data_IF_541049056394
#
_entry.id   IF_541049056394
#
_cell.length_a   1.000
_cell.length_b   1.000
_cell.length_c   1.000
_cell.angle_alpha   90.00
_cell.angle_beta   90.00
_cell.angle_gamma   90.00
#
_symmetry.space_group_name_H-M   'P 1'
#
loop_
_entity.id
_entity.type
_entity.pdbx_description
1 polymer ?
#
# COMPACT_ATOMS: atom_id res chain seq x y z
N UNK A 1 -42.32 5.41 -22.31
CA UNK A 1 -41.48 5.49 -21.62
C UNK A 1 -39.96 4.74 -22.32
N UNK A 2 -39.83 4.82 -23.40
CA UNK A 2 -38.10 4.24 -24.21
C UNK A 2 -37.26 5.35 -23.45
N UNK A 3 -36.50 4.14 -22.12
CA UNK A 3 -35.06 4.50 -21.86
C UNK A 3 -34.24 4.21 -23.12
N UNK A 4 -33.73 5.25 -23.34
CA UNK A 4 -32.34 4.74 -24.39
C UNK A 4 -31.55 4.04 -23.50
N UNK A 5 -31.36 2.84 -23.58
CA UNK A 5 -30.38 2.20 -23.40
C UNK A 5 -28.91 2.56 -24.03
N UNK A 6 -27.94 3.08 -23.45
CA UNK A 6 -26.91 3.33 -23.81
C UNK A 6 -25.73 2.02 -23.49
N UNK A 7 -26.09 1.67 -24.44
CA UNK A 7 -25.09 0.75 -24.70
C UNK A 7 -23.10 0.72 -24.63
N UNK A 8 -22.53 0.52 -24.50
CA UNK A 8 -20.95 0.45 -24.19
C UNK A 8 -20.94 -0.81 -24.50
N UNK A 9 -19.98 -0.94 -26.07
CA UNK A 9 -19.48 -1.85 -25.77
C UNK A 9 -17.76 -2.02 -25.45
N UNK A 10 -17.11 -2.99 -25.11
CA UNK A 10 -16.05 -2.87 -24.35
C UNK A 10 -15.39 -4.28 -24.88
N UNK A 11 -14.41 -3.53 -25.85
CA UNK A 11 -13.58 -4.44 -27.07
C UNK A 11 -12.35 -5.09 -26.03
N UNK A 12 -12.80 -6.85 -25.54
CA UNK A 12 -11.66 -7.95 -24.90
C UNK A 12 -10.35 -8.20 -25.79
N UNK A 13 -10.34 -7.78 -27.28
CA UNK A 13 -9.39 -8.48 -28.05
C UNK A 13 -8.05 -7.67 -27.74
N UNK A 14 -8.02 -7.16 -26.48
CA UNK A 14 -6.43 -6.97 -26.35
C UNK A 14 -5.98 -6.61 -24.87
N UNK A 15 -6.44 -7.96 -24.41
CA UNK A 15 -6.36 -8.21 -22.89
C UNK A 15 -5.42 -9.53 -22.79
N UNK A 16 -3.95 -9.32 -22.58
CA UNK A 16 -3.58 -10.92 -22.93
C UNK A 16 -4.35 -12.07 -22.10
N UNK A 17 -3.60 -13.12 -22.84
CA UNK A 17 -5.28 -14.11 -22.12
C UNK A 17 -4.36 -14.99 -20.65
N UNK A 18 -3.91 -14.66 -20.26
CA UNK A 18 -3.37 -15.10 -18.96
C UNK A 18 -3.60 -15.61 -17.63
N UNK A 19 -4.62 -14.44 -17.01
CA UNK A 19 -4.86 -14.44 -16.14
C UNK A 19 -6.42 -13.59 -15.31
N UNK A 20 -7.21 -12.87 -16.20
CA UNK A 20 -8.52 -12.22 -16.16
C UNK A 20 -9.31 -12.88 -17.25
N UNK A 21 -10.28 -13.37 -16.33
CA UNK A 21 -11.77 -13.72 -16.81
C UNK A 21 -12.31 -12.16 -16.99
N UNK A 22 -12.47 -11.91 -18.12
CA UNK A 22 -13.65 -10.41 -18.64
C UNK A 22 -15.18 -10.72 -18.16
N UNK A 23 -15.12 -12.00 -17.63
CA UNK A 23 -17.10 -11.60 -16.92
C UNK A 23 -16.82 -12.05 -15.39
N UNK A 24 -15.64 -11.84 -14.62
CA UNK A 24 -15.44 -11.63 -13.12
C UNK A 24 -16.19 -10.58 -12.42
N UNK A 25 -16.78 -11.23 -11.72
CA UNK A 25 -18.23 -10.24 -10.95
C UNK A 25 -17.24 -9.53 -10.08
N UNK A 26 -17.33 -7.99 -9.84
CA UNK A 26 -16.92 -7.29 -8.72
C UNK A 26 -17.73 -6.88 -8.17
N UNK A 27 -17.88 -7.75 -7.02
CA UNK A 27 -18.46 -7.58 -5.67
C UNK A 27 -18.17 -7.19 -4.79
N UNK A 28 -16.65 -6.58 -4.79
CA UNK A 28 -15.98 -5.70 -3.42
C UNK A 28 -14.88 -5.11 -4.19
N UNK A 29 -14.37 -4.34 -2.86
CA UNK A 29 -13.19 -3.14 -3.24
C UNK A 29 -12.80 -3.93 -3.79
N UNK A 30 -11.88 -5.13 -2.97
CA UNK A 30 -11.24 -6.00 -3.31
C UNK A 30 -10.99 -6.79 -4.73
N UNK A 31 -11.97 -6.59 -4.99
CA UNK A 31 -12.30 -7.13 -6.64
C UNK A 31 -11.73 -6.08 -7.65
N UNK A 32 -12.42 -4.82 -7.42
CA UNK A 32 -12.09 -3.76 -7.67
C UNK A 32 -10.34 -3.79 -8.14
N UNK A 33 -9.69 -3.35 -6.82
CA UNK A 33 -8.24 -3.43 -6.88
C UNK A 33 -7.68 -4.60 -7.64
N UNK A 34 -7.68 -6.24 -7.31
CA UNK A 34 -6.97 -6.39 -8.15
C UNK A 34 -7.54 -6.93 -10.19
N UNK A 35 -8.82 -6.19 -10.28
CA UNK A 35 -8.55 -5.62 -11.62
C UNK A 35 -7.91 -4.51 -11.71
N UNK A 36 -7.57 -3.39 -11.39
CA UNK A 36 -6.98 -2.18 -11.08
C UNK A 36 -5.32 -2.57 -11.71
N UNK A 37 -4.70 -3.87 -10.65
CA UNK A 37 -3.68 -4.35 -10.98
C UNK A 37 -2.86 -4.95 -11.96
N UNK A 38 -4.34 -5.75 -12.41
CA UNK A 38 -4.43 -6.57 -13.63
C UNK A 38 -4.10 -5.64 -14.96
N UNK A 39 -4.98 -4.58 -15.04
CA UNK A 39 -5.04 -3.42 -16.10
C UNK A 39 -3.88 -2.35 -15.76
N UNK A 40 -2.53 -2.79 -14.94
CA UNK A 40 -1.71 -1.66 -14.99
C UNK A 40 -1.96 -0.31 -14.09
N UNK A 41 -3.02 0.09 -13.40
CA UNK A 41 -3.62 1.25 -13.51
C UNK A 41 -3.02 1.37 -11.79
N UNK A 42 -3.01 0.53 -10.94
CA UNK A 42 -2.62 0.42 -9.79
C UNK A 42 -1.41 -0.40 -9.46
N UNK A 43 -0.27 -0.03 -9.01
CA UNK A 43 0.72 -1.00 -8.68
C UNK A 43 0.92 -1.90 -7.50
N UNK A 44 1.58 -3.27 -7.49
CA UNK A 44 1.18 -4.41 -6.00
C UNK A 44 1.12 -3.36 -5.42
N UNK A 45 1.21 -4.07 -4.20
CA UNK A 45 1.04 -3.33 -2.65
C UNK A 45 1.31 -4.68 -1.59
N UNK A 46 1.57 -4.32 -0.67
CA UNK A 46 1.37 -5.58 0.43
C UNK A 46 1.52 -4.76 1.57
N UNK A 47 1.09 -5.17 2.98
CA UNK A 47 1.01 -4.52 4.46
C UNK A 47 1.80 -5.17 4.92
N UNK A 48 2.26 -4.29 5.91
CA UNK A 48 3.18 -4.72 7.29
C UNK A 48 2.44 -5.15 8.25
N UNK A 49 2.31 -6.03 8.59
CA UNK A 49 1.67 -7.10 9.89
C UNK A 49 2.36 -7.11 10.95
N UNK A 50 2.15 -7.23 11.90
CA UNK A 50 2.77 -7.53 13.84
C UNK A 50 2.80 -6.49 14.70
N UNK A 51 2.82 -7.40 15.78
CA UNK A 51 2.36 -6.53 16.79
C UNK A 51 3.74 -5.17 17.31
N UNK A 52 2.90 -4.22 18.05
CA UNK A 52 3.51 -2.67 18.67
C UNK A 52 5.16 -2.99 18.64
N UNK A 53 6.39 -2.65 18.14
CA UNK A 53 7.78 -2.69 18.69
C UNK A 53 8.04 -3.90 17.86
N UNK A 54 7.58 -4.40 16.50
CA UNK A 54 7.73 -5.66 16.76
C UNK A 54 9.02 -5.61 15.39
N UNK A 55 9.26 -4.61 14.85
CA UNK A 55 10.19 -3.80 13.82
C UNK A 55 9.47 -3.08 12.73
N UNK A 56 8.74 -3.57 12.79
CA UNK A 56 7.68 -3.03 10.87
C UNK A 56 8.48 -1.49 10.11
N UNK A 57 8.65 -0.82 10.85
CA UNK A 57 8.88 0.05 10.56
C UNK A 57 10.60 0.24 9.97
N UNK A 58 11.23 -0.29 10.92
CA UNK A 58 12.46 -0.43 10.14
C UNK A 58 12.76 -1.60 9.40
N UNK A 59 11.73 -2.37 9.73
CA UNK A 59 11.50 -3.33 8.16
C UNK A 59 11.61 -2.68 6.94
N UNK A 60 10.40 -1.76 7.20
CA UNK A 60 10.31 -0.67 6.17
C UNK A 60 11.37 0.06 5.05
N UNK A 61 11.97 0.30 6.07
CA UNK A 61 12.96 1.37 5.90
C UNK A 61 14.13 0.61 5.05
N UNK A 62 14.58 -0.13 5.69
CA UNK A 62 15.50 -1.13 5.00
C UNK A 62 15.00 -1.82 3.49
N UNK A 63 13.96 -2.11 3.50
CA UNK A 63 13.26 -2.79 2.49
C UNK A 63 13.15 -1.63 1.32
N UNK A 64 12.53 -0.20 1.88
CA UNK A 64 12.86 0.95 0.66
C UNK A 64 14.14 1.28 0.08
N UNK A 65 15.26 0.88 0.88
CA UNK A 65 16.48 1.09 0.48
C UNK A 65 17.20 0.42 -0.15
N UNK A 66 16.91 -1.15 0.09
CA UNK A 66 17.23 -2.12 -0.61
C UNK A 66 16.46 -2.44 -2.29
N UNK A 67 15.41 -2.10 -2.40
CA UNK A 67 14.58 -1.66 -3.60
C UNK A 67 15.19 -0.34 -4.39
N UNK A 68 15.55 0.77 -3.56
CA UNK A 68 15.58 1.74 -4.28
C UNK A 68 17.59 1.13 -5.08
N UNK A 69 18.35 0.50 -4.20
CA UNK A 69 19.51 0.18 -4.72
C UNK A 69 19.45 -0.59 -6.01
N UNK A 70 18.67 -1.20 -6.23
CA UNK A 70 18.37 -1.87 -7.78
C UNK A 70 17.41 -1.27 -8.34
N UNK A 71 16.80 -0.25 -7.81
CA UNK A 71 16.46 0.92 -9.22
C UNK A 71 14.93 0.87 -9.03
N UNK A 72 14.03 0.20 -8.44
CA UNK A 72 12.87 -0.28 -8.14
C UNK A 72 12.46 1.25 -7.22
N UNK A 73 11.35 1.63 -7.50
CA UNK A 73 10.59 2.86 -7.01
C UNK A 73 9.36 2.14 -6.36
N UNK A 74 9.46 2.71 -4.81
CA UNK A 74 8.97 2.25 -3.93
C UNK A 74 7.65 3.28 -3.35
N UNK A 75 6.71 3.37 -3.58
CA UNK A 75 5.20 4.12 -3.16
C UNK A 75 4.89 4.12 -1.45
N UNK A 76 4.51 4.48 -0.49
CA UNK A 76 4.49 4.33 0.95
C UNK A 76 3.49 4.73 1.34
N UNK A 77 2.66 3.86 1.96
CA UNK A 77 1.34 4.87 2.43
C UNK A 77 1.17 4.23 3.66
N UNK A 78 0.73 5.12 4.89
CA UNK A 78 0.92 5.05 6.48
C UNK A 78 -0.31 5.30 7.07
N UNK A 79 -1.31 4.77 7.44
CA UNK A 79 -2.56 5.33 8.12
C UNK A 79 -1.98 5.58 9.60
N UNK A 80 -2.40 6.98 9.90
CA UNK A 80 -1.46 7.32 11.84
C UNK A 80 -3.06 7.41 12.42
N UNK A 81 -2.82 6.79 13.51
CA UNK A 81 -3.54 6.20 14.67
C UNK A 81 -4.44 7.61 15.26
N UNK A 82 -3.46 8.64 14.93
CA UNK A 82 -3.17 10.20 16.29
C UNK A 82 -3.12 11.25 15.00
N UNK A 83 -3.84 12.20 15.38
CA UNK A 83 -3.40 13.54 14.71
C UNK A 83 -2.20 13.45 14.18
N UNK A 84 -2.16 14.18 12.78
CA UNK A 84 -0.46 14.55 12.90
C UNK A 84 -0.55 15.76 11.98
N UNK A 85 0.26 16.48 12.04
CA UNK A 85 0.79 17.47 11.38
C UNK A 85 2.33 17.50 10.53
N UNK A 86 2.24 17.77 9.09
CA UNK A 86 3.24 17.64 8.29
C UNK A 86 3.84 19.38 8.18
N UNK A 87 3.54 20.30 8.17
CA UNK A 87 3.59 21.16 8.09
C UNK A 87 4.36 21.89 9.41
N UNK A 88 5.26 23.06 9.75
CA UNK A 88 5.36 23.24 11.03
C UNK A 88 4.56 24.77 11.59
N UNK A 89 4.05 24.38 12.86
CA UNK A 89 3.90 25.40 13.77
C UNK A 89 4.12 26.60 13.55
N UNK A 90 3.57 27.95 13.12
CA UNK A 90 4.23 29.03 12.86
C UNK A 90 4.78 29.41 11.54
N UNK A 91 4.88 28.15 10.59
CA UNK A 91 4.68 28.69 9.33
C UNK A 91 4.37 29.20 7.95
N UNK A 92 4.08 29.59 7.39
CA UNK A 92 3.46 30.43 6.10
C UNK A 92 2.33 29.36 5.86
N UNK A 93 2.52 28.29 5.50
CA UNK A 93 1.61 26.61 5.14
C UNK A 93 1.16 26.64 6.29
N UNK A 94 1.07 26.64 7.71
CA UNK A 94 0.57 26.17 8.93
C UNK A 94 -0.81 27.09 9.11
N UNK A 95 -0.36 28.29 8.69
CA UNK A 95 -1.25 29.49 9.38
C UNK A 95 -2.47 30.08 8.03
N UNK A 96 -1.76 29.80 6.69
CA UNK A 96 -3.13 28.95 5.34
C UNK A 96 -3.95 28.10 6.05
N UNK A 97 -3.51 27.03 6.20
CA UNK A 97 -4.07 25.99 6.62
C UNK A 97 -5.15 26.19 7.81
N UNK A 98 -4.81 26.74 9.01
CA UNK A 98 -5.44 27.21 9.94
C UNK A 98 -6.78 28.44 9.88
N UNK A 99 -5.83 29.13 8.65
CA UNK A 99 -6.79 30.11 8.44
C UNK A 99 -8.01 29.61 7.49
N UNK A 100 -8.15 28.41 7.10
CA UNK A 100 -8.69 27.47 6.20
C UNK A 100 -8.65 27.10 4.77
N UNK A 101 -7.59 27.58 4.71
CA UNK A 101 -7.21 26.85 2.84
C UNK A 101 -7.40 25.31 2.75
N UNK A 102 -8.15 24.99 2.06
CA UNK A 102 -8.70 23.67 1.39
C UNK A 102 -8.76 23.54 -0.09
N UNK A 103 -8.12 22.38 -0.44
CA UNK A 103 -6.64 21.81 -0.07
C UNK A 103 -5.27 23.45 0.09
N UNK A 104 -4.88 22.56 0.84
CA UNK A 104 -3.46 23.40 0.64
C UNK A 104 -2.42 22.76 -0.43
N UNK A 105 -1.61 23.51 -1.11
CA UNK A 105 -0.49 23.26 -1.60
C UNK A 105 0.77 23.88 -1.64
N UNK A 106 1.97 23.14 -1.01
CA UNK A 106 2.95 23.91 -0.84
C UNK A 106 4.41 23.40 -1.96
N UNK A 107 4.91 24.01 -3.05
CA UNK A 107 5.86 23.32 -3.52
C UNK A 107 6.99 24.26 -3.74
N UNK A 108 8.35 23.41 -3.88
CA UNK A 108 9.63 24.02 -4.07
C UNK A 108 9.98 23.13 -5.43
N UNK A 109 11.37 23.48 -5.94
CA UNK A 109 12.47 23.17 -7.14
C UNK A 109 12.14 21.37 -6.83
N UNK A 110 12.31 21.12 -5.60
CA UNK A 110 12.54 19.43 -4.90
C UNK A 110 11.64 18.83 -5.24
N UNK A 111 10.29 18.90 -4.44
CA UNK A 111 9.43 18.81 -3.72
C UNK A 111 8.23 19.61 -3.78
N UNK A 112 6.96 18.85 -3.52
CA UNK A 112 5.48 19.45 -3.27
C UNK A 112 4.84 18.50 -2.08
N UNK A 113 4.07 19.05 -1.59
CA UNK A 113 3.31 18.71 -0.69
C UNK A 113 1.81 18.86 -0.80
N UNK A 114 1.23 18.02 -0.82
CA UNK A 114 -0.50 18.21 -0.59
C UNK A 114 -1.34 18.29 0.58
N UNK A 115 -1.60 18.80 1.02
CA UNK A 115 -2.62 18.82 2.33
C UNK A 115 -4.02 19.06 2.51
N UNK A 116 -4.76 17.96 2.43
CA UNK A 116 -6.26 17.45 2.53
C UNK A 116 -6.45 17.50 4.03
N UNK A 117 -7.45 18.23 4.43
CA UNK A 117 -8.08 18.13 5.69
C UNK A 117 -9.35 17.01 5.57
N UNK A 118 -9.82 16.25 6.16
CA UNK A 118 -10.78 15.14 5.90
C UNK A 118 -11.79 15.97 6.74
N UNK A 119 -13.23 16.07 6.27
CA UNK A 119 -14.18 16.75 6.68
C UNK A 119 -14.80 15.41 7.87
N UNK A 120 -15.28 16.24 9.11
CA UNK A 120 -15.30 15.45 10.35
C UNK A 120 -15.81 14.57 10.52
N UNK A 121 -16.80 13.70 9.46
CA UNK A 121 -17.08 12.54 9.84
C UNK A 121 -16.20 11.12 8.24
N UNK A 122 -15.43 11.19 7.97
CA UNK A 122 -15.30 10.36 7.08
C UNK A 122 -13.70 10.43 6.97
N UNK A 123 -13.01 8.89 7.67
CA UNK A 123 -11.49 8.85 6.53
C UNK A 123 -11.80 8.17 5.68
N UNK A 124 -10.63 8.32 5.04
CA UNK A 124 -10.58 8.07 3.59
C UNK A 124 -9.82 6.31 3.61
N UNK A 125 -10.61 5.66 3.05
CA UNK A 125 -10.80 4.07 3.01
C UNK A 125 -9.00 4.01 2.04
N UNK A 126 -8.85 2.40 2.78
CA UNK A 126 -7.23 2.54 2.33
C UNK A 126 -7.65 2.56 0.55
N UNK A 127 -8.18 2.34 -0.28
CA UNK A 127 -8.78 2.02 -1.33
C UNK A 127 -8.21 3.35 -2.01
N UNK A 128 -9.55 4.45 -1.44
CA UNK A 128 -9.35 5.68 -1.99
C UNK A 128 -7.77 6.40 -1.80
N UNK A 129 -7.15 5.60 -1.06
CA UNK A 129 -5.48 6.23 -0.67
C UNK A 129 -4.34 5.14 -1.74
N UNK A 130 -4.84 3.98 -1.93
CA UNK A 130 -4.00 3.72 -3.08
C UNK A 130 -4.20 4.06 -4.13
N UNK A 131 -5.63 4.48 -4.77
CA UNK A 131 -6.05 5.21 -5.92
C UNK A 131 -4.77 6.36 -6.60
N UNK A 132 -4.62 7.00 -5.33
CA UNK A 132 -3.70 8.34 -5.41
C UNK A 132 -2.35 8.22 -6.21
N UNK A 133 -1.76 7.08 -5.66
CA UNK A 133 -0.48 6.23 -6.83
C UNK A 133 -1.33 6.45 -7.94
N UNK A 134 -2.16 6.02 -8.40
CA UNK A 134 -2.24 5.97 -9.75
C UNK A 134 -3.15 7.09 -10.89
N UNK A 135 -2.49 8.34 -10.21
CA UNK A 135 -3.03 9.48 -10.72
C UNK A 135 -2.02 10.69 -10.74
N UNK A 136 -2.18 11.21 -12.22
CA UNK A 136 -1.20 12.11 -12.29
C UNK A 136 -1.23 13.45 -11.35
N UNK A 137 -0.19 14.01 -10.74
CA UNK A 137 0.66 14.23 -11.15
C UNK A 137 1.98 13.43 -10.12
N UNK A 138 1.58 12.71 -9.72
CA UNK A 138 2.64 11.71 -8.94
C UNK A 138 3.51 10.84 -9.63
N UNK A 139 4.83 10.76 -9.22
CA UNK A 139 5.85 9.76 -9.90
C UNK A 139 5.44 8.15 -10.11
N UNK A 140 5.21 7.26 -10.80
CA UNK A 140 4.62 5.90 -10.55
C UNK A 140 5.41 5.30 -9.87
N UNK A 141 5.35 4.47 -8.99
CA UNK A 141 5.99 3.73 -8.42
C UNK A 141 6.02 2.41 -8.79
N UNK A 142 6.58 1.49 -8.46
CA UNK A 142 6.69 0.06 -8.99
C UNK A 142 6.12 -1.22 -7.94
N UNK A 143 5.93 -0.29 -6.57
CA UNK A 143 5.29 -1.25 -5.61
C UNK A 143 5.33 -0.33 -4.66
N UNK A 144 3.85 -0.98 -3.76
CA UNK A 144 3.38 0.47 -2.38
C UNK A 144 3.69 -0.47 -1.45
N UNK A 145 4.36 -0.05 -0.09
CA UNK A 145 4.03 -0.66 0.96
C UNK A 145 3.47 0.19 1.97
N UNK A 146 2.39 -0.45 3.02
CA UNK A 146 1.38 -0.06 3.38
C UNK A 146 1.45 -0.42 4.98
N UNK A 147 1.96 0.85 5.66
CA UNK A 147 1.76 0.25 7.10
C UNK A 147 0.36 0.95 7.84
N UNK A 148 -0.20 0.22 9.04
CA UNK A 148 -1.36 0.85 10.10
C UNK A 148 -2.16 0.07 9.62
N UNK A 149 -2.95 0.19 8.01
CA UNK A 149 -3.98 -0.90 8.02
C UNK A 149 -4.17 -2.63 8.21
N UNK A 150 -3.76 -2.97 9.53
CA UNK A 150 -3.91 -4.38 9.91
C UNK A 150 -5.37 -5.08 9.82
N UNK A 151 -6.37 -4.67 9.51
CA UNK A 151 -7.50 -5.40 9.95
C UNK A 151 -8.07 -5.14 8.21
N UNK A 152 -7.26 -4.35 7.08
CA UNK A 152 -7.78 -4.42 6.02
C UNK A 152 -6.89 -6.03 5.53
N UNK A 153 -8.41 -6.12 4.44
CA UNK A 153 -8.18 -8.20 3.47
C UNK A 153 -7.43 -7.66 2.58
N UNK A 154 -5.83 -7.29 2.77
CA UNK A 154 -5.25 -6.92 1.71
C UNK A 154 -3.81 -8.21 1.98
N UNK A 155 -2.76 -8.54 1.31
CA UNK A 155 -1.95 -9.27 1.00
C UNK A 155 -0.69 -8.60 2.47
N UNK A 156 -0.24 -9.39 3.07
CA UNK A 156 0.91 -8.76 3.66
C UNK A 156 1.82 -9.66 4.57
N UNK A 157 2.80 -8.88 4.88
CA UNK A 157 4.56 -9.81 5.24
C UNK A 157 4.10 -9.28 6.99
N UNK A 158 4.17 -10.57 7.69
CA UNK A 158 4.79 -10.12 9.01
C UNK A 158 5.83 -10.13 9.71
N UNK A 159 5.74 -9.25 10.29
CA UNK A 159 6.97 -8.89 10.82
C UNK A 159 7.02 -9.42 12.78
N UNK A 160 7.51 -10.74 12.93
CA UNK A 160 7.19 -11.62 14.07
C UNK A 160 8.22 -11.58 14.79
N UNK A 161 8.58 -10.70 16.26
CA UNK A 161 9.92 -11.29 17.24
C UNK A 161 9.39 -12.23 18.14
N UNK A 162 9.60 -13.48 18.80
CA UNK A 162 9.49 -14.02 19.59
C UNK A 162 9.99 -13.03 21.31
N UNK A 163 10.58 -12.06 21.31
CA UNK A 163 10.90 -11.67 22.54
C UNK A 163 9.47 -10.73 23.18
N UNK A 164 8.98 -10.51 21.95
CA UNK A 164 7.34 -9.59 22.59
C UNK A 164 6.13 -10.43 23.00
N UNK A 165 6.66 -11.76 23.15
CA UNK A 165 5.73 -12.86 23.66
C UNK A 165 4.25 -12.71 22.96
N UNK A 166 4.10 -12.64 21.71
CA UNK A 166 2.65 -12.38 21.11
C UNK A 166 2.36 -13.51 20.03
N UNK A 167 1.24 -13.77 19.61
CA UNK A 167 0.87 -15.16 19.29
C UNK A 167 1.20 -14.50 17.66
N UNK A 168 1.34 -15.29 16.94
CA UNK A 168 1.78 -15.20 15.25
C UNK A 168 0.65 -14.77 14.94
N UNK A 169 0.36 -13.63 13.68
CA UNK A 169 -0.82 -13.39 13.06
C UNK A 169 -1.21 -14.08 12.29
N UNK A 170 -0.31 -14.59 11.48
CA UNK A 170 -0.72 -15.65 9.89
C UNK A 170 -1.47 -16.94 10.03
N UNK A 171 -1.43 -16.92 11.86
CA UNK A 171 -2.67 -18.34 12.18
C UNK A 171 -4.12 -17.75 12.40
N UNK A 172 -4.09 -16.34 11.85
CA UNK A 172 -5.21 -15.94 12.16
C UNK A 172 -5.83 -15.05 10.79
N UNK A 173 -4.58 -14.58 10.47
CA UNK A 173 -4.86 -14.04 8.49
C UNK A 173 -4.65 -14.20 7.91
N UNK A 174 -5.57 -15.51 6.89
CA UNK A 174 -5.09 -15.73 5.41
C UNK A 174 -4.52 -15.15 4.55
N UNK A 175 -4.43 -13.75 4.79
CA UNK A 175 -3.83 -12.59 3.72
C UNK A 175 -2.22 -12.38 4.12
N UNK A 176 -1.95 -13.19 5.26
CA UNK A 176 -0.44 -13.22 5.66
C UNK A 176 0.48 -13.56 4.54
N UNK A 177 1.34 -13.75 3.65
CA UNK A 177 1.50 -14.61 2.69
C UNK A 177 3.27 -14.98 3.11
N UNK A 178 3.93 -14.19 4.04
CA UNK A 178 5.26 -14.19 4.72
C UNK A 178 5.21 -14.10 5.83
N UNK A 179 6.81 -14.78 6.18
CA UNK A 179 6.57 -13.97 7.94
C UNK A 179 8.31 -13.72 8.20
N UNK A 180 8.87 -12.66 8.33
CA UNK A 180 10.13 -12.14 8.83
C UNK A 180 10.56 -12.26 10.35
N UNK A 181 11.62 -12.88 10.55
CA UNK A 181 11.55 -13.08 12.15
C UNK A 181 12.89 -12.87 12.38
N UNK A 182 13.11 -12.83 13.58
CA UNK A 182 15.06 -12.85 13.91
C UNK A 182 15.00 -14.28 14.82
N UNK A 183 14.17 -14.99 14.53
CA UNK A 183 14.05 -16.43 15.24
C UNK A 183 13.64 -17.85 14.27
N UNK A 184 14.35 -18.61 14.27
CA UNK A 184 13.62 -20.08 13.14
C UNK A 184 12.44 -20.27 13.82
N UNK A 185 11.29 -19.70 12.44
CA UNK A 185 10.13 -20.24 12.90
C UNK A 185 9.64 -21.68 11.83
N UNK A 186 8.30 -22.10 12.53
CA UNK A 186 7.95 -22.93 11.66
C UNK A 186 6.86 -22.69 11.38
N UNK A 187 6.33 -22.47 10.15
CA UNK A 187 5.14 -22.27 9.39
C UNK A 187 4.90 -22.86 8.31
N UNK A 188 3.52 -22.75 7.74
CA UNK A 188 3.06 -23.21 6.55
C UNK A 188 3.16 -22.72 5.15
N UNK A 189 3.96 -21.32 5.74
CA UNK A 189 4.44 -20.11 4.82
C UNK A 189 5.54 -19.69 4.83
N UNK A 190 6.04 -18.99 3.96
CA UNK A 190 7.37 -18.80 3.35
C UNK A 190 8.01 -17.84 4.65
N UNK A 191 9.35 -18.45 4.94
CA UNK A 191 9.63 -17.72 6.88
C UNK A 191 11.12 -17.43 5.90
N UNK A 192 11.40 -16.07 6.73
CA UNK A 192 12.52 -15.39 6.45
C UNK A 192 13.42 -14.25 7.74
N UNK A 193 14.71 -14.92 7.80
CA UNK A 193 15.69 -14.30 8.25
C UNK A 193 15.48 -13.01 8.36
N UNK A 194 14.69 -11.80 9.21
CA UNK A 194 14.39 -10.72 9.56
C UNK A 194 15.51 -9.56 9.16
N UNK A 195 16.96 -10.45 9.59
CA UNK A 195 17.97 -8.93 8.88
C UNK A 195 18.63 -9.79 7.88
N UNK A 196 18.29 -11.07 6.84
CA UNK A 196 18.04 -10.67 5.74
C UNK A 196 17.32 -10.13 4.51
N UNK A 197 17.98 -8.71 4.61
CA UNK A 197 16.87 -7.90 3.57
C UNK A 197 16.44 -7.86 1.85
N UNK A 198 17.52 -8.88 1.77
CA UNK A 198 17.87 -9.32 0.46
C UNK A 198 16.86 -10.52 -0.01
N UNK A 199 17.39 -11.50 0.68
CA UNK A 199 16.26 -12.65 0.66
C UNK A 199 14.30 -12.35 0.43
N UNK A 200 14.81 -11.30 1.83
CA UNK A 200 12.90 -10.95 1.30
C UNK A 200 12.84 -9.87 0.40
N UNK A 201 13.61 -9.24 -0.19
CA UNK A 201 13.38 -8.05 -1.20
C UNK A 201 13.25 -9.35 -2.90
N UNK A 202 14.21 -10.29 -2.65
CA UNK A 202 14.19 -11.12 -3.66
C UNK A 202 12.70 -11.52 -4.11
N UNK A 203 12.20 -12.36 -2.64
CA UNK A 203 10.92 -12.87 -2.46
C UNK A 203 9.70 -12.12 -3.15
N UNK A 204 9.82 -10.51 -2.65
CA UNK A 204 8.69 -9.43 -3.27
C UNK A 204 8.40 -9.52 -4.55
N UNK A 205 10.29 -9.31 -5.36
CA UNK A 205 10.21 -9.24 -6.69
C UNK A 205 9.48 -10.67 -7.35
N UNK A 206 9.86 -11.35 -6.90
CA UNK A 206 9.54 -12.37 -7.71
C UNK A 206 8.16 -12.59 -7.44
N UNK A 207 7.33 -12.61 -6.30
CA UNK A 207 5.72 -12.32 -6.02
C UNK A 207 4.95 -11.62 -6.47
N UNK A 208 5.19 -10.41 -7.09
CA UNK A 208 5.03 -9.48 -7.67
C UNK A 208 5.53 -9.41 -9.02
N UNK A 209 6.27 -9.69 -9.61
CA UNK A 209 6.71 -9.86 -11.13
C UNK A 209 7.36 -8.39 -11.25
N UNK A 210 8.08 -7.64 -10.50
CA UNK A 210 8.19 -6.62 -10.31
C UNK A 210 9.88 -6.65 -11.25
N UNK A 211 9.92 -5.47 -12.54
CA UNK A 211 11.30 -5.62 -13.63
C UNK A 211 12.16 -4.79 -13.93
#
# INVERSE_FOLDING_TARGET
FTTQLKIAYVDFDNIDNSSFDPFTNLNSPRDLIYAQQILGKLPPFFGLAGWSGSGKTTLSSKLIENFTKIGVNVGTLKHAHHKFDIDKKGKDSYNLRKAGARPMIISSKERFALIQENDESEEKSLFEMLEIFSKNPIKKCDIIIVEGYKNEDIPKLEVYRPIIKKPLLYTEDKNVFAIASDSNIEASIPTFDLNNINSITDYIIQKYKIS
#
